data_IF_493272997441
#
_entry.id   IF_493272997441
#
_cell.length_a   1.000
_cell.length_b   1.000
_cell.length_c   1.000
_cell.angle_alpha   90.00
_cell.angle_beta   90.00
_cell.angle_gamma   90.00
#
_symmetry.space_group_name_H-M   'P 1'
#
loop_
_entity.id
_entity.type
_entity.pdbx_description
1 polymer ?
#
# COMPACT_ATOMS: atom_id res chain seq x y z
N UNK A 1 18.98 -14.88 -9.00
CA UNK A 1 20.32 -15.58 -9.47
C UNK A 1 21.22 -14.87 -10.37
N UNK A 2 20.54 -14.52 -11.14
CA UNK A 2 21.59 -14.05 -11.97
C UNK A 2 21.64 -12.53 -11.83
N UNK A 3 20.73 -11.74 -11.23
CA UNK A 3 20.96 -10.30 -11.17
C UNK A 3 22.41 -10.26 -9.50
N UNK A 4 22.36 -11.23 -8.50
CA UNK A 4 23.06 -11.62 -7.82
C UNK A 4 24.14 -12.03 -7.92
N UNK A 5 24.19 -12.68 -8.82
CA UNK A 5 25.86 -13.85 -9.62
C UNK A 5 25.74 -14.56 -8.75
N UNK A 6 24.28 -15.54 -8.24
CA UNK A 6 25.05 -16.59 -7.40
C UNK A 6 23.85 -17.69 -8.20
N UNK A 7 24.21 -18.93 -7.68
CA UNK A 7 23.95 -20.37 -8.63
C UNK A 7 22.16 -20.43 -8.30
N UNK A 8 21.50 -20.96 -9.08
CA UNK A 8 20.40 -21.36 -8.53
C UNK A 8 20.18 -22.44 -7.57
N UNK A 9 21.69 -23.09 -7.71
CA UNK A 9 21.79 -24.22 -6.56
C UNK A 9 21.80 -23.77 -5.13
N UNK A 10 22.65 -22.72 -4.74
CA UNK A 10 22.69 -21.87 -3.59
C UNK A 10 21.67 -21.27 -3.15
N UNK A 11 20.69 -20.83 -4.35
CA UNK A 11 19.32 -20.37 -3.74
C UNK A 11 18.65 -21.43 -2.89
N UNK A 12 18.51 -23.17 -4.19
CA UNK A 12 17.43 -23.91 -3.25
C UNK A 12 18.04 -24.04 -2.44
N UNK A 13 19.66 -24.16 -1.72
CA UNK A 13 20.34 -24.39 -0.25
C UNK A 13 19.73 -23.40 0.82
N UNK A 14 19.39 -22.40 0.49
CA UNK A 14 18.91 -21.04 1.38
C UNK A 14 17.53 -21.58 1.55
N UNK A 15 16.47 -21.72 0.44
CA UNK A 15 15.15 -21.55 0.60
C UNK A 15 14.88 -22.97 0.04
N UNK A 16 14.05 -23.51 0.38
CA UNK A 16 13.32 -24.75 0.25
C UNK A 16 12.66 -24.81 -0.71
N UNK A 17 11.86 -23.59 -1.45
CA UNK A 17 11.25 -23.56 -2.38
C UNK A 17 11.01 -21.78 -2.78
N UNK A 18 10.60 -21.67 -3.75
CA UNK A 18 9.61 -20.34 -4.28
C UNK A 18 9.31 -19.91 -3.49
N UNK A 19 8.35 -20.67 -2.92
CA UNK A 19 7.46 -20.10 -2.19
C UNK A 19 7.71 -19.33 -0.46
N UNK A 20 8.64 -20.08 -0.11
CA UNK A 20 9.32 -19.84 1.25
C UNK A 20 10.29 -18.28 0.69
N UNK A 21 11.29 -18.53 -0.47
CA UNK A 21 11.58 -17.27 -0.77
C UNK A 21 10.87 -16.02 -0.85
N UNK A 22 9.58 -16.53 -1.69
CA UNK A 22 8.98 -15.04 -2.01
C UNK A 22 8.27 -14.44 -0.17
N UNK A 23 7.74 -15.49 0.38
CA UNK A 23 7.32 -15.57 2.15
C UNK A 23 8.64 -13.72 2.20
N UNK A 24 9.93 -14.45 2.63
CA UNK A 24 10.84 -13.53 3.10
C UNK A 24 11.23 -12.29 1.98
N UNK A 25 10.90 -11.92 1.18
CA UNK A 25 10.77 -10.79 0.45
C UNK A 25 10.00 -9.68 0.85
N UNK A 26 8.46 -10.77 1.17
CA UNK A 26 7.51 -9.98 1.89
C UNK A 26 7.49 -9.65 2.74
N UNK A 27 8.09 -10.40 3.94
CA UNK A 27 8.83 -10.01 5.50
C UNK A 27 9.73 -8.79 5.17
N UNK A 28 10.53 -8.98 4.63
CA UNK A 28 11.57 -8.01 4.28
C UNK A 28 10.88 -6.51 4.06
N UNK A 29 10.22 -6.16 3.30
CA UNK A 29 9.38 -5.81 2.35
C UNK A 29 8.52 -4.36 3.67
N UNK A 30 8.01 -5.75 3.96
CA UNK A 30 7.13 -5.31 5.39
C UNK A 30 8.22 -4.73 6.36
N UNK A 31 9.07 -4.84 6.78
CA UNK A 31 10.02 -4.41 8.14
C UNK A 31 10.31 -3.40 7.24
N UNK A 32 10.53 -2.67 5.77
CA UNK A 32 10.87 -1.93 5.36
C UNK A 32 9.76 -0.33 5.21
N UNK A 33 8.32 -1.11 5.05
CA UNK A 33 7.70 -0.14 4.76
C UNK A 33 7.16 0.31 6.53
N UNK A 34 7.01 -0.32 7.54
CA UNK A 34 7.01 0.36 8.88
C UNK A 34 7.86 1.12 9.31
N UNK A 35 9.50 0.41 8.90
CA UNK A 35 10.70 1.69 9.45
C UNK A 35 10.28 2.81 8.80
N UNK A 36 10.06 2.63 7.58
CA UNK A 36 9.71 3.99 6.93
C UNK A 36 8.51 4.79 7.09
N UNK A 37 7.64 4.42 7.35
CA UNK A 37 6.19 5.10 7.61
C UNK A 37 6.36 5.72 9.12
N UNK A 38 6.73 4.46 9.80
CA UNK A 38 7.52 5.42 11.58
C UNK A 38 8.28 6.60 11.25
N UNK A 39 9.32 6.62 10.46
CA UNK A 39 10.06 7.34 10.34
C UNK A 39 9.11 9.02 10.27
N UNK A 40 8.73 8.58 8.50
CA UNK A 40 7.68 9.98 8.23
C UNK A 40 6.66 10.20 9.44
N UNK A 41 5.79 9.58 10.30
CA UNK A 41 4.96 9.83 11.18
C UNK A 41 5.88 10.30 12.70
N UNK A 42 7.05 10.29 11.98
CA UNK A 42 8.06 11.16 13.63
C UNK A 42 8.21 12.71 13.29
N UNK A 43 7.53 12.99 12.07
CA UNK A 43 8.05 14.03 11.59
C UNK A 43 7.31 14.90 11.18
N UNK A 44 6.14 14.06 10.50
CA UNK A 44 4.94 14.53 9.59
C UNK A 44 4.12 15.59 10.99
N UNK A 45 3.67 16.72 10.42
CA UNK A 45 2.86 18.07 11.49
C UNK A 45 1.45 17.71 11.32
N UNK A 46 1.21 16.22 10.21
CA UNK A 46 -0.54 16.03 10.25
C UNK A 46 -0.91 14.71 9.92
N UNK A 47 -1.74 14.15 10.22
CA UNK A 47 -2.26 12.79 9.87
C UNK A 47 -2.20 12.61 8.23
N UNK A 48 -2.94 13.96 7.14
CA UNK A 48 -2.81 13.53 6.25
C UNK A 48 -1.36 13.17 5.34
N UNK A 49 -0.16 13.97 5.94
CA UNK A 49 1.21 13.92 5.42
C UNK A 49 1.57 12.77 5.67
N UNK A 50 1.15 11.66 6.91
CA UNK A 50 1.87 10.39 6.61
C UNK A 50 0.99 9.49 5.26
N UNK A 51 -0.15 9.51 5.12
CA UNK A 51 -1.01 8.93 4.01
C UNK A 51 -0.21 9.30 2.67
N UNK A 52 0.56 10.70 2.60
CA UNK A 52 0.74 11.24 1.69
C UNK A 52 2.00 10.72 1.14
N UNK A 53 2.74 9.88 1.98
CA UNK A 53 3.92 9.53 2.03
C UNK A 53 3.73 8.54 1.48
N UNK A 54 3.19 7.59 2.59
CA UNK A 54 2.65 5.70 1.89
C UNK A 54 2.13 5.96 0.60
N UNK A 55 1.11 6.47 0.25
CA UNK A 55 0.95 6.94 -0.90
C UNK A 55 2.03 6.99 -2.25
N UNK A 56 2.80 7.89 -1.95
CA UNK A 56 4.01 8.32 -2.96
C UNK A 56 4.69 7.06 -2.72
N UNK A 57 4.92 6.10 -2.00
CA UNK A 57 5.87 5.16 -1.72
C UNK A 57 5.45 3.94 -2.50
N UNK A 58 3.88 3.51 -2.27
CA UNK A 58 3.07 2.55 -2.63
C UNK A 58 2.87 2.39 -4.49
N UNK A 59 2.89 3.94 -4.88
CA UNK A 59 2.77 4.62 -6.22
C UNK A 59 3.84 3.81 -6.76
N UNK A 60 5.27 4.57 -6.26
CA UNK A 60 6.34 3.96 -7.00
C UNK A 60 6.83 2.58 -6.96
N UNK A 61 6.16 1.92 -6.37
CA UNK A 61 6.40 0.31 -5.99
C UNK A 61 5.44 0.01 -7.13
N UNK A 62 4.25 0.06 -7.37
CA UNK A 62 3.58 -0.31 -8.44
C UNK A 62 3.55 -0.06 -9.85
N UNK A 63 3.95 1.14 -10.00
CA UNK A 63 4.67 1.68 -11.23
C UNK A 63 6.06 0.41 -11.65
N UNK A 64 6.74 0.09 -10.52
CA UNK A 64 7.46 -0.83 -11.34
C UNK A 64 7.25 -2.36 -11.28
N UNK A 65 5.95 -2.72 -10.54
CA UNK A 65 5.70 -4.08 -10.49
C UNK A 65 4.83 -4.58 -11.95
N UNK A 66 5.37 -6.10 -12.15
CA UNK A 66 4.28 -6.51 -13.09
C UNK A 66 3.07 -7.04 -12.73
N UNK A 67 1.92 -6.60 -13.64
CA UNK A 67 1.32 -7.24 -13.26
C UNK A 67 0.96 -8.41 -13.34
N UNK A 68 1.81 -9.55 -14.23
CA UNK A 68 1.41 -10.94 -13.99
C UNK A 68 2.10 -11.17 -12.54
N UNK A 69 3.01 -11.02 -12.15
CA UNK A 69 3.42 -11.26 -10.54
C UNK A 69 2.73 -10.77 -9.70
N UNK A 70 1.41 -10.20 -9.57
CA UNK A 70 0.28 -10.77 -8.66
C UNK A 70 -0.37 -11.17 -9.14
N UNK A 71 -1.17 -11.95 -10.10
CA UNK A 71 -1.88 -12.97 -10.89
C UNK A 71 -1.24 -14.15 -10.17
N UNK A 72 0.44 -14.28 -10.44
CA UNK A 72 1.10 -15.55 -10.08
C UNK A 72 1.03 -16.06 -8.56
N UNK A 73 0.79 -14.84 -7.69
CA UNK A 73 0.47 -14.98 -6.47
C UNK A 73 -0.63 -15.86 -5.68
N UNK A 74 -1.35 -16.24 -6.65
CA UNK A 74 -2.58 -17.41 -6.34
C UNK A 74 -1.97 -18.61 -6.40
N UNK A 75 -0.48 -18.52 -6.91
CA UNK A 75 -0.08 -19.91 -6.72
C UNK A 75 0.58 -20.44 -5.28
N UNK A 76 0.62 -19.66 -4.29
CA UNK A 76 1.56 -19.48 -3.39
C UNK A 76 0.44 -19.01 -2.40
N UNK A 77 -0.44 -19.83 -1.42
CA UNK A 77 -1.35 -19.53 -0.62
C UNK A 77 -0.67 -19.05 0.69
N UNK A 78 0.59 -19.69 1.11
CA UNK A 78 1.19 -18.91 2.27
C UNK A 78 1.31 -17.75 2.36
N UNK A 79 1.69 -17.22 1.22
CA UNK A 79 2.27 -16.09 0.97
C UNK A 79 0.85 -14.75 0.84
N UNK A 80 -0.15 -15.41 0.22
CA UNK A 80 -1.47 -14.70 0.23
C UNK A 80 -2.16 -14.60 1.64
N UNK A 81 -1.87 -15.55 2.72
CA UNK A 81 -2.39 -15.72 3.95
C UNK A 81 -1.04 -14.79 4.80
N UNK A 82 -0.23 -14.75 4.55
CA UNK A 82 1.07 -13.69 5.33
C UNK A 82 0.35 -12.19 4.85
N UNK A 83 0.04 -12.18 3.44
CA UNK A 83 -0.05 -10.68 3.29
C UNK A 83 -1.48 -10.48 3.92
N UNK A 84 -2.71 -11.15 3.51
CA UNK A 84 -3.81 -10.53 4.72
C UNK A 84 -3.92 -10.43 5.87
N UNK A 85 -2.65 -11.20 6.77
CA UNK A 85 -2.89 -11.20 8.19
C UNK A 85 -1.78 -10.00 8.17
N UNK A 86 -1.25 -9.40 7.67
CA UNK A 86 -0.77 -7.92 7.93
C UNK A 86 -1.17 -7.28 7.71
N UNK A 87 -1.98 -7.15 6.62
CA UNK A 87 -2.75 -6.30 6.25
C UNK A 87 -3.89 -5.85 7.30
N UNK A 88 -4.50 -7.18 7.89
CA UNK A 88 -5.15 -6.65 9.59
C UNK A 88 -4.50 -6.02 10.16
N UNK A 89 -3.43 -6.47 10.77
CA UNK A 89 -2.76 -5.31 11.61
C UNK A 89 -2.26 -4.29 11.22
N UNK A 90 -1.93 -3.94 10.24
CA UNK A 90 -1.93 -2.66 9.30
C UNK A 90 -3.46 -1.64 9.61
N UNK A 91 -4.57 -2.42 9.60
CA UNK A 91 -5.74 -1.70 9.59
C UNK A 91 -5.92 -1.09 10.80
N UNK A 92 -5.29 -1.54 11.98
CA UNK A 92 -5.72 -1.41 13.73
C UNK A 92 -5.12 0.07 13.90
N UNK A 93 -2.77 0.00 12.91
CA UNK A 93 -2.39 1.07 13.47
C UNK A 93 -2.92 2.14 12.92
N UNK A 94 -3.70 2.03 11.32
CA UNK A 94 -3.87 3.00 10.25
C UNK A 94 -5.15 4.01 11.03
N UNK A 95 -6.05 3.03 12.19
CA UNK A 95 -7.68 3.85 12.48
C UNK A 95 -6.55 4.74 13.71
N UNK A 96 -5.43 4.79 14.22
CA UNK A 96 -5.20 5.70 14.91
C UNK A 96 -4.47 7.13 14.58
N UNK A 97 -3.93 6.96 13.17
CA UNK A 97 -3.77 7.87 12.24
C UNK A 97 -4.80 8.41 11.57
N UNK A 98 -6.21 8.13 11.74
CA UNK A 98 -7.76 8.11 10.91
C UNK A 98 -8.24 9.05 12.47
N UNK A 99 -7.84 8.79 13.61
CA UNK A 99 -8.88 9.42 14.52
C UNK A 99 -7.82 10.50 15.00
N UNK A 100 -6.36 10.77 14.71
CA UNK A 100 -5.74 11.50 14.44
C UNK A 100 -6.07 12.96 13.71
N UNK A 101 -6.71 13.06 12.96
CA UNK A 101 -7.03 13.43 11.49
C UNK A 101 -7.96 14.22 11.72
N UNK A 102 -9.20 13.18 12.48
CA UNK A 102 -10.38 13.83 12.81
C UNK A 102 -9.63 14.88 14.08
N UNK A 103 -9.27 14.38 14.92
CA UNK A 103 -8.69 15.81 15.84
C UNK A 103 -8.08 16.84 15.63
N UNK A 104 -7.05 17.13 14.58
CA UNK A 104 -6.82 18.11 13.36
C UNK A 104 -7.88 18.34 12.69
N UNK A 105 -9.44 18.18 12.39
CA UNK A 105 -10.15 18.70 11.67
C UNK A 105 -9.87 18.17 10.55
N UNK A 106 -9.26 17.42 9.74
CA UNK A 106 -8.51 17.42 8.83
C UNK A 106 -9.31 16.38 7.84
N UNK A 107 -10.06 15.50 8.47
CA UNK A 107 -11.30 13.92 8.39
C UNK A 107 -12.37 14.30 8.96
N UNK A 108 -13.56 13.66 8.55
CA UNK A 108 -14.82 13.97 8.96
C UNK A 108 -15.35 13.18 9.79
N UNK A 109 -15.72 13.20 11.04
CA UNK A 109 -16.11 12.55 12.64
C UNK A 109 -17.09 11.62 12.10
N UNK A 110 -18.41 11.61 11.04
CA UNK A 110 -19.18 10.86 10.61
C UNK A 110 -18.95 9.73 9.48
N UNK A 111 -17.93 9.52 9.71
CA UNK A 111 -17.08 8.26 8.84
C UNK A 111 -17.19 6.72 9.26
N UNK A 112 -17.57 5.86 9.38
CA UNK A 112 -16.81 4.75 10.06
C UNK A 112 -15.59 3.86 9.63
N UNK A 113 -14.35 4.90 10.35
CA UNK A 113 -13.28 4.10 9.28
C UNK A 113 -12.51 2.79 9.49
N UNK A 114 -13.02 2.33 10.46
CA UNK A 114 -13.18 1.19 10.56
C UNK A 114 -13.50 0.61 9.02
N UNK A 115 -14.72 0.25 8.50
CA UNK A 115 -15.06 -0.17 7.56
C UNK A 115 -14.42 0.89 6.57
N UNK A 116 -14.59 1.59 6.17
CA UNK A 116 -13.46 2.02 5.31
C UNK A 116 -12.07 1.41 4.88
N UNK A 117 -11.18 1.76 6.43
CA UNK A 117 -10.39 1.26 5.94
C UNK A 117 -9.82 -0.16 5.43
N UNK A 118 -11.08 -1.58 6.28
CA UNK A 118 -11.10 -2.56 5.24
C UNK A 118 -11.29 -2.87 4.17
N UNK A 119 -12.54 -1.87 3.53
CA UNK A 119 -12.65 -1.36 2.01
C UNK A 119 -11.23 -1.30 0.82
N UNK A 120 -10.42 -0.52 2.04
CA UNK A 120 -9.38 0.10 0.79
C UNK A 120 -7.99 -1.33 1.21
N UNK A 121 -8.68 -2.02 1.87
CA UNK A 121 -7.40 -3.27 2.38
C UNK A 121 -7.89 -4.43 1.39
N UNK A 122 -9.22 -4.11 0.75
CA UNK A 122 -9.23 -5.07 0.03
C UNK A 122 -9.15 -4.79 -1.46
N UNK A 123 -8.39 -3.45 -2.30
CA UNK A 123 -7.94 -3.28 -3.44
C UNK A 123 -6.76 -4.09 -4.11
N UNK A 124 -6.21 -5.01 -2.73
CA UNK A 124 -4.83 -5.61 -2.85
C UNK A 124 -5.37 -6.96 -3.52
N UNK A 125 -7.18 -7.86 -3.08
CA UNK A 125 -7.48 -8.52 -3.61
C UNK A 125 -8.37 -8.66 -5.09
N UNK A 126 -8.49 -7.10 -5.01
CA UNK A 126 -8.61 -6.88 -7.09
C UNK A 126 -7.31 -6.95 -7.62
N UNK A 127 -6.68 -6.13 -7.31
CA UNK A 127 -5.42 -6.37 -8.07
C UNK A 127 -4.90 -8.20 -8.37
N UNK A 128 -5.02 -9.04 -7.11
CA UNK A 128 -5.01 -10.50 -7.21
C UNK A 128 -6.02 -11.25 -8.21
N UNK A 129 -7.07 -10.83 -8.36
CA UNK A 129 -8.46 -11.77 -8.26
C UNK A 129 -9.15 -11.16 -9.78
N UNK A 130 -8.99 -10.13 -10.19
CA UNK A 130 -9.80 -9.48 -11.09
C UNK A 130 -8.98 -8.98 -12.17
N UNK A 131 -9.65 -8.77 -13.37
CA UNK A 131 -8.64 -8.95 -14.55
C UNK A 131 -8.57 -7.02 -14.75
N UNK A 132 -9.01 -6.55 -13.88
CA UNK A 132 -8.74 -4.62 -14.53
C UNK A 132 -7.28 -4.29 -14.44
N UNK A 133 -6.45 -5.09 -14.17
CA UNK A 133 -5.01 -4.69 -14.18
C UNK A 133 -4.56 -5.25 -16.00
N UNK A 134 -5.58 -6.18 -16.56
CA UNK A 134 -5.24 -6.19 -18.22
C UNK A 134 -5.73 -5.24 -18.85
N UNK A 135 -6.45 -4.28 -18.41
CA UNK A 135 -7.26 -2.97 -19.16
C UNK A 135 -6.80 -1.68 -18.56
N UNK A 136 -6.00 -1.83 -17.20
CA UNK A 136 -5.62 -0.35 -16.81
C UNK A 136 -4.06 -0.76 -15.78
N UNK A 137 -3.21 0.24 -16.02
CA UNK A 137 -1.60 -0.02 -15.34
C UNK A 137 -2.28 0.40 -14.05
N UNK A 138 -1.58 -0.95 -12.95
CA UNK A 138 -1.41 -0.72 -11.15
C UNK A 138 -1.31 0.71 -10.63
N UNK A 139 -0.65 1.28 -11.13
CA UNK A 139 -0.52 2.71 -10.85
C UNK A 139 -1.74 3.44 -11.01
N UNK A 140 -2.49 3.73 -11.65
CA UNK A 140 -3.26 3.90 -12.25
C UNK A 140 -4.72 3.96 -11.81
N UNK A 141 -5.03 2.78 -11.81
CA UNK A 141 -6.10 2.02 -10.56
C UNK A 141 -5.87 2.21 -9.43
N UNK A 142 -4.74 2.13 -8.61
CA UNK A 142 -3.99 2.80 -7.34
C UNK A 142 -4.47 3.96 -7.27
N UNK A 143 -4.07 5.00 -7.93
CA UNK A 143 -4.43 6.17 -7.70
C UNK A 143 -5.68 6.72 -7.94
N UNK A 144 -6.73 6.28 -8.40
CA UNK A 144 -8.10 6.84 -8.82
C UNK A 144 -8.73 6.38 -7.55
N UNK A 145 -8.49 4.79 -7.56
CA UNK A 145 -9.19 4.87 -5.87
C UNK A 145 -8.87 4.90 -4.91
N UNK A 146 -7.75 5.59 -4.18
CA UNK A 146 -6.69 6.28 -3.27
C UNK A 146 -7.48 7.79 -3.19
N UNK A 147 -7.21 8.37 -4.60
CA UNK A 147 -8.05 9.67 -4.52
C UNK A 147 -9.43 10.07 -4.33
N UNK A 148 -10.42 9.32 -4.56
CA UNK A 148 -11.68 9.33 -4.74
C UNK A 148 -12.40 8.73 -2.97
N UNK A 149 -10.96 7.83 -2.32
CA UNK A 149 -11.32 7.27 -0.89
C UNK A 149 -10.92 9.10 -0.32
N UNK A 150 -9.57 8.98 -0.47
CA UNK A 150 -9.29 10.87 0.40
C UNK A 150 -10.05 11.61 0.31
N UNK A 151 -10.62 12.24 -1.13
CA UNK A 151 -11.65 13.03 -1.11
C UNK A 151 -13.36 13.03 -0.13
N UNK A 152 -13.71 11.72 -0.16
CA UNK A 152 -14.50 10.89 0.36
C UNK A 152 -14.71 11.36 1.76
N UNK A 153 -13.56 11.48 2.85
CA UNK A 153 -13.32 11.20 3.89
C UNK A 153 -12.79 12.47 4.55
N UNK A 154 -12.51 13.46 3.79
CA UNK A 154 -11.73 14.65 3.73
C UNK A 154 -12.97 15.83 4.65
N UNK A 155 -12.81 16.72 5.69
CA UNK A 155 -13.41 18.04 5.60
C UNK A 155 -12.99 18.68 3.98
N UNK A 156 -13.48 20.19 4.20
CA UNK A 156 -12.78 20.87 3.35
C UNK A 156 -11.98 21.75 3.16
N UNK A 157 -11.46 21.42 4.68
CA UNK A 157 -9.82 21.62 5.31
C UNK A 157 -8.76 20.74 4.52
N UNK A 158 -9.14 19.48 4.60
CA UNK A 158 -8.40 18.32 4.19
C UNK A 158 -8.61 17.94 2.91
N UNK A 159 -9.69 18.40 1.87
CA UNK A 159 -9.63 18.76 0.51
C UNK A 159 -8.84 19.67 -0.39
N UNK A 160 -8.82 20.76 0.86
CA UNK A 160 -7.80 21.93 -0.18
C UNK A 160 -6.00 21.27 0.16
N UNK A 161 -5.70 20.10 0.98
CA UNK A 161 -4.52 19.73 1.30
C UNK A 161 -4.62 18.50 0.43
N UNK A 162 -5.25 17.74 -0.05
CA UNK A 162 -5.54 16.56 -1.03
C UNK A 162 -4.93 16.59 -2.31
N UNK A 163 -6.09 18.36 -2.99
CA UNK A 163 -5.97 18.82 -3.84
C UNK A 163 -4.58 19.65 -4.40
N UNK A 164 -3.88 20.06 -3.60
CA UNK A 164 -2.53 21.12 -3.27
C UNK A 164 -1.69 19.77 -3.46
N UNK A 165 -1.84 18.43 -2.85
CA UNK A 165 -1.36 17.29 -3.08
C UNK A 165 -1.11 16.27 -4.16
N UNK A 166 -2.42 16.66 -5.23
CA UNK A 166 -2.20 16.00 -6.25
C UNK A 166 -1.60 16.66 -7.88
N UNK A 167 -1.75 18.02 -7.19
CA UNK A 167 -1.62 19.22 -8.25
C UNK A 167 0.48 18.36 -8.37
N UNK A 168 0.95 19.00 -6.99
CA UNK A 168 2.14 18.39 -6.58
C UNK A 168 2.79 17.06 -7.58
N UNK A 169 1.81 16.04 -7.44
CA UNK A 169 2.01 14.73 -8.73
C UNK A 169 1.94 14.88 -9.51
N UNK A 170 1.24 15.37 -10.31
CA UNK A 170 1.06 15.77 -11.71
C UNK A 170 1.81 16.68 -12.70
N UNK A 171 2.71 17.58 -11.64
CA UNK A 171 3.67 18.46 -12.08
C UNK A 171 4.81 17.53 -12.03
N UNK A 172 5.00 16.40 -11.87
CA UNK A 172 6.37 15.76 -11.37
C UNK A 172 6.20 14.76 -12.40
N UNK A 173 5.30 14.34 -13.38
CA UNK A 173 5.12 13.56 -14.48
C UNK A 173 5.24 14.12 -15.83
#
# INVERSE_FOLDING_TARGET
ACALSISKRTLYELFCDKEQLLLEVFVMHQQEMITYISEVASKAQNALEVIFAFYKRKLSELTELNPLFLRDLRKYPNVLSYIRERQKQNDAAALVHYQKGVEEGIFRDDINFDIINQAISMQFEMFVYSDITENYPLSEIYSEVTFLHMRGITTPKGMQMVDAFLQSVKEKR
#
